data_IF_311172872768
#
_entry.id   IF_311172872768
#
_cell.length_a   1.000
_cell.length_b   1.000
_cell.length_c   1.000
_cell.angle_alpha   90.00
_cell.angle_beta   90.00
_cell.angle_gamma   90.00
#
_symmetry.space_group_name_H-M   'P 1'
#
loop_
_entity.id
_entity.type
_entity.pdbx_description
1 polymer ?
#
# COMPACT_ATOMS: atom_id res chain seq x y z
N UNK A 1 4.70 2.41 -52.01
CA UNK A 1 5.22 1.57 -50.74
C UNK A 1 4.91 2.50 -49.75
N UNK A 2 4.54 1.79 -48.54
CA UNK A 2 4.60 2.59 -47.61
C UNK A 2 5.80 2.56 -46.62
N UNK A 3 6.06 3.46 -46.06
CA UNK A 3 7.07 4.01 -45.52
C UNK A 3 7.53 3.45 -44.12
N UNK A 4 8.12 2.33 -44.07
CA UNK A 4 8.40 1.77 -43.27
C UNK A 4 9.32 2.49 -42.12
N UNK A 5 8.68 3.40 -40.98
CA UNK A 5 9.09 4.26 -39.99
C UNK A 5 10.06 3.30 -39.10
N UNK A 6 11.07 3.56 -38.48
CA UNK A 6 11.56 2.87 -37.58
C UNK A 6 11.49 2.77 -36.46
N UNK A 7 11.26 2.32 -35.65
CA UNK A 7 10.57 2.41 -34.08
C UNK A 7 11.11 1.55 -33.59
N UNK A 8 12.27 1.80 -32.25
CA UNK A 8 12.85 1.34 -31.18
C UNK A 8 12.05 0.53 -30.64
N UNK A 9 12.47 -0.55 -30.33
CA UNK A 9 11.82 -1.77 -29.25
C UNK A 9 11.97 -1.88 -28.26
N UNK A 10 12.74 -0.56 -27.74
CA UNK A 10 12.60 -0.43 -26.40
C UNK A 10 11.79 1.11 -25.87
N UNK A 11 11.26 1.18 -26.71
CA UNK A 11 10.40 2.94 -26.90
C UNK A 11 8.85 1.85 -26.74
N UNK A 12 8.74 0.81 -27.45
CA UNK A 12 7.83 0.33 -27.95
C UNK A 12 7.44 -0.71 -26.71
N UNK A 13 8.32 -1.65 -26.13
CA UNK A 13 8.33 -2.76 -25.13
C UNK A 13 7.92 -2.08 -23.80
N UNK A 14 8.75 -0.64 -23.54
CA UNK A 14 8.46 -0.25 -21.81
C UNK A 14 6.53 -0.48 -21.35
N UNK A 15 6.08 0.86 -22.76
CA UNK A 15 4.52 0.83 -21.92
C UNK A 15 3.59 -0.62 -22.15
N UNK A 16 4.05 -1.55 -22.79
CA UNK A 16 3.53 -2.73 -22.94
C UNK A 16 3.55 -3.40 -21.70
N UNK A 17 5.03 -3.82 -21.46
CA UNK A 17 5.52 -4.60 -20.11
C UNK A 17 4.76 -3.78 -18.76
N UNK A 18 4.78 -2.85 -19.15
CA UNK A 18 3.70 -1.64 -17.90
C UNK A 18 2.42 -1.92 -17.44
N UNK A 19 2.09 -2.01 -18.75
CA UNK A 19 0.57 -2.48 -18.64
C UNK A 19 -0.18 -3.96 -18.45
N UNK A 20 1.33 -4.77 -18.35
CA UNK A 20 1.29 -6.34 -18.17
C UNK A 20 1.47 -6.24 -16.81
N UNK A 21 1.99 -5.51 -16.14
CA UNK A 21 1.68 -5.53 -14.35
C UNK A 21 3.39 -5.60 -13.95
N UNK A 22 5.02 -5.51 -15.21
CA UNK A 22 6.17 -5.57 -14.53
C UNK A 22 6.60 -4.73 -13.95
N UNK A 23 6.98 -5.07 -12.67
CA UNK A 23 7.90 -4.32 -12.03
C UNK A 23 8.87 -3.28 -12.55
N UNK A 24 8.87 -2.41 -12.33
CA UNK A 24 9.96 -1.21 -12.81
C UNK A 24 11.32 -1.44 -13.24
N UNK A 25 12.02 -2.53 -12.04
CA UNK A 25 13.15 -2.78 -12.08
C UNK A 25 13.43 -3.73 -12.86
N UNK A 26 12.08 -4.72 -13.15
CA UNK A 26 12.55 -6.04 -14.14
C UNK A 26 12.08 -5.61 -15.64
N UNK A 27 11.18 -4.42 -15.79
CA UNK A 27 11.31 -3.35 -17.14
C UNK A 27 12.98 -2.86 -17.35
N UNK A 28 13.98 -2.88 -16.79
CA UNK A 28 14.91 -1.89 -16.71
C UNK A 28 15.62 -3.39 -17.53
N UNK A 29 15.77 -4.52 -16.57
CA UNK A 29 16.87 -5.56 -16.73
C UNK A 29 16.19 -6.29 -18.21
N UNK A 30 14.51 -6.16 -18.68
CA UNK A 30 14.39 -6.80 -19.85
C UNK A 30 14.78 -5.81 -21.15
N UNK A 31 14.93 -4.07 -20.88
CA UNK A 31 14.92 -3.80 -21.72
C UNK A 31 16.51 -3.43 -22.07
N UNK A 32 17.20 -4.22 -20.91
CA UNK A 32 18.97 -4.28 -21.39
C UNK A 32 19.54 -5.47 -22.15
N UNK A 33 18.38 -6.89 -21.57
CA UNK A 33 18.63 -7.64 -21.81
C UNK A 33 18.51 -8.30 -23.70
N UNK A 34 17.14 -8.12 -23.54
CA UNK A 34 16.11 -8.83 -24.20
C UNK A 34 16.02 -8.05 -25.26
N UNK A 35 15.14 -6.58 -25.50
CA UNK A 35 14.36 -5.54 -26.08
C UNK A 35 15.79 -5.30 -27.42
N UNK A 36 16.90 -5.26 -27.20
CA UNK A 36 18.08 -5.12 -28.51
C UNK A 36 18.00 -6.48 -29.44
N UNK A 37 17.42 -7.57 -29.10
CA UNK A 37 16.83 -8.47 -29.59
C UNK A 37 15.82 -8.68 -30.47
N UNK A 38 14.40 -8.04 -30.27
CA UNK A 38 13.18 -8.11 -30.69
C UNK A 38 13.39 -7.14 -31.97
N UNK A 39 13.22 -7.53 -33.36
CA UNK A 39 13.44 -6.56 -34.43
C UNK A 39 11.35 -6.91 -35.00
N UNK A 40 11.27 -5.33 -35.99
CA UNK A 40 10.13 -5.06 -36.40
C UNK A 40 10.09 -6.05 -37.74
N UNK A 41 9.02 -7.25 -37.86
CA UNK A 41 8.88 -8.05 -38.93
C UNK A 41 7.29 -7.73 -39.38
N UNK A 42 7.46 -7.22 -40.45
CA UNK A 42 6.51 -6.74 -41.33
C UNK A 42 5.46 -7.68 -41.97
N UNK A 43 4.25 -8.24 -41.49
CA UNK A 43 3.42 -9.10 -42.36
C UNK A 43 2.50 -8.30 -43.49
N UNK A 44 2.62 -8.89 -44.91
CA UNK A 44 2.51 -7.94 -46.09
C UNK A 44 0.53 -8.74 -46.59
N UNK A 45 0.27 -9.20 -45.23
CA UNK A 45 -1.15 -10.19 -45.76
C UNK A 45 -1.72 -8.99 -44.33
N UNK A 46 -1.60 -9.02 -43.32
CA UNK A 46 -2.30 -7.97 -42.20
C UNK A 46 -2.12 -6.66 -42.36
N UNK A 47 -0.94 -6.12 -43.41
CA UNK A 47 0.07 -4.68 -43.22
C UNK A 47 0.40 -4.21 -41.77
N UNK A 48 0.56 -5.22 -40.86
CA UNK A 48 0.75 -4.88 -39.28
C UNK A 48 2.20 -5.12 -39.12
N UNK A 49 3.30 -4.35 -38.63
CA UNK A 49 4.53 -4.58 -37.81
C UNK A 49 4.80 -5.10 -36.73
N UNK A 50 5.40 -6.14 -36.02
CA UNK A 50 5.21 -6.61 -34.50
C UNK A 50 6.89 -6.90 -34.46
N UNK A 51 7.08 -6.39 -33.31
CA UNK A 51 8.31 -6.70 -32.92
C UNK A 51 8.48 -8.70 -32.33
N UNK A 52 9.37 -9.30 -32.90
CA UNK A 52 9.81 -10.32 -33.31
C UNK A 52 11.36 -10.73 -32.30
N UNK A 53 11.22 -11.68 -31.44
CA UNK A 53 12.35 -11.66 -31.32
C UNK A 53 13.10 -12.72 -31.81
N UNK A 54 14.62 -11.90 -32.48
CA UNK A 54 15.36 -13.04 -33.24
C UNK A 54 16.83 -13.35 -32.69
N UNK A 55 16.78 -13.19 -31.46
CA UNK A 55 17.99 -13.23 -30.45
C UNK A 55 18.29 -14.72 -30.51
N UNK A 56 19.43 -15.25 -30.23
CA UNK A 56 20.65 -16.62 -30.12
C UNK A 56 19.18 -17.75 -28.87
N UNK A 57 18.56 -17.06 -28.35
CA UNK A 57 17.74 -18.17 -27.21
C UNK A 57 16.77 -18.66 -27.84
N UNK A 58 16.33 -20.17 -27.96
CA UNK A 58 15.70 -21.24 -28.79
C UNK A 58 14.17 -20.47 -27.88
N UNK A 59 14.33 -20.47 -26.72
CA UNK A 59 13.15 -20.82 -25.88
C UNK A 59 12.18 -19.03 -26.59
N UNK A 60 13.08 -18.45 -26.77
CA UNK A 60 12.14 -16.89 -27.20
C UNK A 60 12.12 -16.71 -28.76
N UNK A 61 12.74 -17.65 -29.30
CA UNK A 61 13.03 -17.15 -31.19
C UNK A 61 11.90 -17.69 -31.80
N UNK A 62 11.40 -16.28 -32.28
CA UNK A 62 10.39 -16.38 -33.37
C UNK A 62 8.99 -15.67 -31.76
N UNK A 63 8.93 -15.56 -31.24
CA UNK A 63 8.16 -14.69 -30.01
C UNK A 63 7.82 -13.64 -30.70
N UNK A 64 6.70 -13.15 -30.85
CA UNK A 64 6.10 -12.04 -30.56
C UNK A 64 6.77 -11.32 -29.15
N UNK A 65 6.76 -9.82 -29.44
CA UNK A 65 6.82 -9.32 -27.87
C UNK A 65 5.60 -9.73 -26.78
N UNK A 66 4.19 -9.80 -27.23
CA UNK A 66 3.00 -10.09 -25.90
C UNK A 66 3.21 -11.81 -25.36
N UNK A 67 3.50 -12.67 -26.07
CA UNK A 67 4.27 -13.62 -26.03
C UNK A 67 5.38 -13.91 -25.53
N UNK A 68 6.12 -13.19 -25.46
CA UNK A 68 7.54 -13.04 -24.47
C UNK A 68 6.69 -12.76 -23.56
N UNK A 69 6.00 -11.55 -23.33
CA UNK A 69 5.62 -10.95 -21.77
C UNK A 69 5.14 -12.28 -21.00
N UNK A 70 4.01 -12.98 -21.73
CA UNK A 70 3.12 -14.50 -21.19
C UNK A 70 4.50 -15.42 -21.10
N UNK A 71 5.63 -15.36 -21.49
CA UNK A 71 7.01 -16.35 -20.99
C UNK A 71 7.34 -15.64 -19.98
N UNK A 72 7.68 -14.69 -19.64
CA UNK A 72 8.01 -14.12 -18.67
C UNK A 72 7.16 -14.10 -17.28
N UNK A 73 5.61 -14.44 -17.76
CA UNK A 73 4.97 -14.53 -16.63
C UNK A 73 4.86 -16.01 -15.81
N UNK A 74 5.18 -17.01 -16.78
CA UNK A 74 5.52 -17.98 -16.51
C UNK A 74 6.45 -18.61 -15.70
N UNK A 75 8.06 -17.76 -16.42
CA UNK A 75 9.54 -18.37 -16.18
C UNK A 75 10.00 -17.67 -15.00
N UNK A 76 9.63 -16.52 -15.00
CA UNK A 76 10.01 -15.24 -13.73
C UNK A 76 9.00 -14.29 -13.41
N UNK A 77 7.69 -15.11 -12.42
CA UNK A 77 6.41 -14.98 -11.83
C UNK A 77 6.86 -13.65 -10.81
N UNK A 78 8.50 -13.66 -10.15
CA UNK A 78 8.43 -12.07 -9.25
C UNK A 78 8.81 -10.87 -10.08
N UNK A 79 8.66 -10.67 -11.75
CA UNK A 79 8.94 -9.84 -12.07
C UNK A 79 7.78 -9.19 -12.11
N UNK A 80 6.43 -9.27 -12.05
CA UNK A 80 5.43 -9.02 -12.10
C UNK A 80 4.74 -8.19 -10.34
N UNK A 81 3.34 -7.48 -10.21
CA UNK A 81 2.93 -7.68 -9.71
C UNK A 81 2.27 -8.71 -8.62
N UNK A 82 1.85 -9.00 -7.58
CA UNK A 82 0.95 -9.97 -7.59
C UNK A 82 -0.69 -9.40 -7.77
N UNK A 83 -0.83 -10.79 -8.04
CA UNK A 83 -2.47 -10.36 -8.79
C UNK A 83 -3.38 -9.67 -7.49
N UNK A 84 -4.90 -9.76 -8.11
CA UNK A 84 -5.18 -9.37 -7.17
C UNK A 84 -5.86 -10.26 -5.49
N UNK A 85 -6.08 -11.49 -6.17
CA UNK A 85 -6.10 -12.41 -4.98
C UNK A 85 -4.96 -12.33 -3.70
N UNK A 86 -3.47 -12.28 -4.46
CA UNK A 86 -2.69 -12.28 -3.58
C UNK A 86 -2.65 -11.34 -2.97
N UNK A 87 -2.51 -9.97 -3.28
CA UNK A 87 -3.11 -8.36 -2.60
C UNK A 87 -4.21 -8.79 -1.62
N UNK A 88 -5.14 -9.83 -1.69
CA UNK A 88 -5.83 -9.40 -0.62
C UNK A 88 -4.99 -10.28 0.37
N UNK A 89 -4.70 -11.23 0.24
CA UNK A 89 -3.75 -12.30 1.14
C UNK A 89 -3.10 -11.43 2.26
N UNK A 90 -2.02 -10.71 1.09
CA UNK A 90 -0.99 -9.81 2.08
C UNK A 90 -2.00 -8.85 3.02
N UNK A 91 -2.92 -8.09 1.97
CA UNK A 91 -3.80 -7.19 2.94
C UNK A 91 -4.60 -7.73 4.20
N UNK A 92 -4.97 -8.69 4.27
CA UNK A 92 -5.72 -9.66 5.43
C UNK A 92 -3.92 -9.53 6.57
N UNK A 93 -2.99 -10.11 5.92
CA UNK A 93 -1.73 -10.45 6.45
C UNK A 93 -1.29 -9.00 7.59
N UNK A 94 -1.31 -7.96 6.69
CA UNK A 94 -1.02 -6.87 6.69
C UNK A 94 -1.86 -5.81 8.20
N UNK A 95 -3.13 -6.32 7.81
CA UNK A 95 -4.10 -5.12 8.52
C UNK A 95 -5.50 -5.99 9.09
N UNK A 96 -5.57 -7.23 8.72
CA UNK A 96 -6.36 -8.31 9.23
C UNK A 96 -6.39 -7.85 10.61
N UNK A 97 -6.68 -9.46 11.76
CA UNK A 97 -6.86 -9.55 12.79
C UNK A 97 -5.34 -10.02 13.57
N UNK A 98 -4.45 -10.00 13.04
CA UNK A 98 -3.08 -9.99 12.86
C UNK A 98 -1.95 -9.27 12.25
N UNK A 99 -2.10 -7.90 12.53
CA UNK A 99 -0.95 -7.58 11.62
C UNK A 99 -0.41 -7.60 12.06
N UNK A 100 0.95 -7.77 11.18
CA UNK A 100 2.43 -7.84 11.57
C UNK A 100 3.33 -6.30 10.69
N UNK A 101 4.88 -5.96 11.48
CA UNK A 101 5.38 -5.11 10.47
C UNK A 101 5.87 -5.20 9.10
N UNK A 102 6.40 -6.84 9.15
CA UNK A 102 6.62 -7.72 8.02
C UNK A 102 5.99 -7.77 7.14
N UNK A 103 4.64 -8.03 6.61
CA UNK A 103 3.77 -8.16 6.37
C UNK A 103 3.08 -6.81 5.87
N UNK A 104 3.34 -5.92 6.27
CA UNK A 104 3.19 -4.75 5.69
C UNK A 104 3.98 -4.03 5.00
N UNK A 105 5.37 -4.29 5.39
CA UNK A 105 6.62 -4.19 4.46
C UNK A 105 6.26 -5.01 2.99
N UNK A 106 5.64 -6.07 2.81
CA UNK A 106 5.75 -6.97 1.64
C UNK A 106 4.54 -6.22 0.68
N UNK A 107 3.35 -5.75 1.33
CA UNK A 107 2.86 -5.39 0.69
C UNK A 107 2.75 -4.28 0.01
N UNK A 108 3.24 -2.96 0.72
CA UNK A 108 4.02 -1.93 0.33
C UNK A 108 5.12 -1.96 -0.54
N UNK A 109 5.41 -3.17 -0.89
CA UNK A 109 6.35 -3.31 -1.93
C UNK A 109 5.55 -3.48 -2.52
N UNK A 110 5.07 -4.55 -2.94
CA UNK A 110 4.27 -5.23 -4.03
C UNK A 110 3.09 -4.11 -4.52
N UNK A 111 2.51 -3.11 -3.84
CA UNK A 111 1.65 -2.18 -4.21
C UNK A 111 2.29 -1.19 -5.04
N UNK A 112 3.70 -1.27 -4.83
CA UNK A 112 4.68 -0.58 -5.32
C UNK A 112 4.78 1.38 -5.35
N UNK A 113 3.62 1.76 -4.83
CA UNK A 113 3.15 3.10 -4.15
C UNK A 113 3.60 3.12 -2.94
N UNK A 114 3.11 4.57 -2.28
CA UNK A 114 2.93 4.58 -1.23
C UNK A 114 1.05 4.86 -1.05
N UNK A 115 1.17 5.58 -1.60
CA UNK A 115 -0.98 6.02 -2.28
C UNK A 115 -1.66 4.78 -2.38
N UNK A 116 -1.25 4.01 -2.82
CA UNK A 116 -1.72 2.59 -3.27
C UNK A 116 -2.23 1.94 -1.92
N UNK A 117 -0.56 2.25 -1.41
CA UNK A 117 -0.25 1.30 0.26
C UNK A 117 -1.73 1.76 1.44
N UNK A 118 -1.77 3.58 1.14
CA UNK A 118 -3.14 4.16 2.12
C UNK A 118 -3.80 3.82 1.75
N UNK A 119 -4.40 3.88 0.33
CA UNK A 119 -5.74 3.68 0.13
C UNK A 119 -6.10 2.29 0.76
N UNK A 120 -5.80 1.11 0.35
CA UNK A 120 -5.90 0.06 0.84
C UNK A 120 -5.92 0.23 2.27
N UNK A 121 -4.96 0.33 2.94
CA UNK A 121 -5.13 0.87 4.58
C UNK A 121 -6.18 1.42 5.22
N UNK A 122 -7.37 2.05 4.38
CA UNK A 122 -7.92 3.18 4.88
C UNK A 122 -9.37 2.49 4.29
N UNK A 123 -9.48 1.80 3.30
CA UNK A 123 -10.37 0.49 3.19
C UNK A 123 -10.63 -0.54 4.44
N UNK A 124 -9.43 -0.55 5.04
CA UNK A 124 -9.58 -1.89 6.07
C UNK A 124 -9.90 -0.91 7.16
N UNK A 125 -10.08 0.26 7.21
CA UNK A 125 -9.72 0.79 8.45
C UNK A 125 -8.72 0.60 9.57
N UNK A 126 -7.26 0.72 8.79
CA UNK A 126 -6.26 0.66 9.91
C UNK A 126 -5.41 2.50 9.14
N UNK A 127 -4.55 3.01 9.97
CA UNK A 127 -3.79 3.99 9.67
C UNK A 127 -2.61 3.51 9.13
N UNK A 128 -2.30 2.42 8.63
CA UNK A 128 -1.38 2.23 7.88
C UNK A 128 0.56 1.98 8.23
N UNK A 129 0.18 2.35 9.71
CA UNK A 129 1.66 2.69 10.86
C UNK A 129 1.42 1.98 12.04
N UNK A 130 0.25 1.82 12.78
CA UNK A 130 0.19 1.13 14.21
C UNK A 130 -0.30 -0.13 13.69
N UNK A 131 0.29 -0.54 14.70
CA UNK A 131 -0.17 -2.51 14.29
C UNK A 131 -1.21 -2.55 15.01
N UNK A 132 -2.69 -1.57 14.71
CA UNK A 132 -4.14 -1.74 15.63
C UNK A 132 -4.02 -2.51 14.03
N UNK A 133 -5.28 -3.52 14.59
CA UNK A 133 -5.96 -4.88 13.25
C UNK A 133 -7.39 -3.44 12.39
N UNK A 134 -7.59 -3.33 11.85
CA UNK A 134 -8.22 -3.22 10.69
C UNK A 134 -9.87 -4.18 10.71
N UNK A 135 -10.35 -3.80 9.72
CA UNK A 135 -11.59 -5.03 9.68
C UNK A 135 -11.40 -5.15 8.13
N UNK A 136 -11.76 -6.07 7.29
CA UNK A 136 -12.01 -6.20 5.79
C UNK A 136 -13.24 -5.64 5.18
N UNK A 137 -13.00 -4.80 4.28
CA UNK A 137 -13.71 -3.90 3.82
C UNK A 137 -15.02 -4.87 3.23
N UNK A 138 -16.31 -4.28 3.71
CA UNK A 138 -17.49 -5.07 3.31
C UNK A 138 -17.84 -6.09 4.75
N UNK A 139 -16.75 -6.17 5.33
CA UNK A 139 -17.50 -7.01 6.71
C UNK A 139 -18.33 -6.16 7.79
N UNK A 140 -19.33 -6.70 8.72
CA UNK A 140 -19.81 -6.25 9.83
C UNK A 140 -19.08 -5.08 10.47
N UNK A 141 -18.18 -5.77 10.76
CA UNK A 141 -16.97 -5.57 11.90
C UNK A 141 -16.05 -3.98 11.39
N UNK A 142 -16.03 -3.50 9.92
CA UNK A 142 -15.69 -2.28 9.26
C UNK A 142 -16.45 -1.07 9.94
N UNK A 143 -17.80 -1.35 10.37
CA UNK A 143 -18.90 -0.22 11.05
C UNK A 143 -18.55 0.19 12.24
N UNK A 144 -17.52 -0.31 13.35
CA UNK A 144 -17.79 -0.13 15.04
C UNK A 144 -16.52 1.02 15.31
N UNK A 145 -15.88 1.42 14.14
CA UNK A 145 -14.40 2.34 14.98
C UNK A 145 -14.40 3.77 14.70
N UNK A 146 -15.64 4.25 14.45
CA UNK A 146 -15.72 5.74 14.68
C UNK A 146 -16.54 6.64 16.10
N UNK A 147 -17.20 5.69 16.96
CA UNK A 147 -18.43 6.27 17.44
C UNK A 147 -17.54 5.87 19.17
N UNK A 148 -17.14 6.77 19.57
CA UNK A 148 -16.67 6.93 20.71
C UNK A 148 -17.14 5.97 21.68
N UNK A 149 -16.01 5.22 21.85
CA UNK A 149 -15.45 4.79 23.77
C UNK A 149 -14.83 6.11 24.38
N UNK A 150 -15.71 6.44 24.90
CA UNK A 150 -15.39 6.91 26.36
C UNK A 150 -15.58 6.04 27.30
N UNK A 151 -14.53 5.01 27.44
CA UNK A 151 -14.32 4.14 28.17
C UNK A 151 -14.30 4.07 29.35
N UNK A 152 -15.65 4.06 30.17
CA UNK A 152 -15.90 4.55 31.65
C UNK A 152 -14.35 3.71 32.62
N UNK A 153 -13.12 3.63 32.30
CA UNK A 153 -11.99 3.47 32.58
C UNK A 153 -11.30 4.45 32.42
N UNK A 154 -11.20 4.95 31.60
CA UNK A 154 -9.96 5.74 30.97
C UNK A 154 -10.45 7.37 31.74
N UNK A 155 -12.16 7.54 31.81
CA UNK A 155 -12.81 8.22 32.48
C UNK A 155 -12.08 8.37 34.41
N UNK A 156 -12.16 7.21 34.64
CA UNK A 156 -11.68 6.70 35.99
C UNK A 156 -10.31 6.89 36.31
N UNK A 157 -8.77 6.96 35.56
CA UNK A 157 -8.02 7.22 35.47
C UNK A 157 -7.35 8.56 34.94
N UNK A 158 -8.23 9.62 34.39
CA UNK A 158 -8.23 10.68 34.35
C UNK A 158 -7.95 11.54 35.52
N UNK A 159 -7.14 12.46 36.15
CA UNK A 159 -6.57 12.97 37.33
C UNK A 159 -7.35 14.38 36.79
N UNK A 160 -7.93 15.06 36.07
CA UNK A 160 -9.14 16.07 35.82
C UNK A 160 -10.50 15.30 36.26
N UNK A 161 -10.49 14.19 36.02
CA UNK A 161 -12.15 13.75 36.33
C UNK A 161 -12.42 14.14 37.78
N UNK A 162 -13.45 14.24 38.01
CA UNK A 162 -14.57 14.30 39.67
C UNK A 162 -13.98 12.83 40.38
N UNK A 163 -14.19 11.90 39.50
CA UNK A 163 -14.24 10.45 39.73
C UNK A 163 -12.45 9.90 40.09
N UNK A 164 -11.85 10.20 39.76
CA UNK A 164 -10.48 9.92 40.24
C UNK A 164 -9.92 9.69 41.00
N UNK A 165 -9.42 8.63 41.88
CA UNK A 165 -9.52 7.62 43.01
C UNK A 165 -8.23 7.99 43.43
N UNK A 166 -6.99 8.41 42.88
CA UNK A 166 -5.12 8.39 42.97
C UNK A 166 -5.15 9.67 44.36
N UNK A 167 -4.05 8.93 44.85
CA UNK A 167 -3.74 9.48 46.24
C UNK A 167 -3.16 11.29 46.45
N UNK A 168 -2.75 11.75 45.09
CA UNK A 168 -2.11 12.95 45.01
C UNK A 168 -2.40 13.44 43.33
N UNK A 169 -3.54 14.42 43.31
CA UNK A 169 -4.01 14.63 42.09
C UNK A 169 -3.47 16.15 41.61
N UNK A 170 -2.47 16.61 42.59
CA UNK A 170 -1.77 17.74 42.08
C UNK A 170 -0.99 17.12 41.42
N UNK A 171 0.01 16.34 41.91
CA UNK A 171 1.16 15.44 41.38
C UNK A 171 1.24 14.82 40.11
N UNK A 172 -0.31 14.00 40.12
CA UNK A 172 -0.23 13.13 38.51
C UNK A 172 -0.85 14.34 37.78
N UNK A 173 -1.05 15.96 37.86
CA UNK A 173 -1.46 16.61 36.84
C UNK A 173 -0.33 17.12 36.56
N UNK A 174 0.30 17.71 37.88
CA UNK A 174 1.75 18.21 37.18
C UNK A 174 2.86 17.34 36.47
N UNK A 175 2.80 15.88 36.62
CA UNK A 175 3.49 14.91 35.99
C UNK A 175 3.31 14.64 34.66
N UNK A 176 1.75 14.53 34.15
CA UNK A 176 1.31 14.92 32.85
C UNK A 176 1.40 16.21 31.99
N UNK A 177 1.52 17.52 32.82
CA UNK A 177 1.68 18.57 32.04
C UNK A 177 3.32 19.05 32.05
N UNK A 178 4.26 18.10 32.47
CA UNK A 178 5.75 18.24 32.18
C UNK A 178 5.73 17.47 31.14
N UNK A 179 5.50 16.14 30.90
CA UNK A 179 5.35 14.77 29.82
C UNK A 179 5.05 15.88 28.95
N UNK A 180 3.83 15.93 28.45
CA UNK A 180 2.95 16.69 27.18
C UNK A 180 1.65 17.52 27.86
N UNK A 181 1.75 18.98 27.20
CA UNK A 181 1.16 20.06 27.30
C UNK A 181 -0.46 19.82 26.46
N UNK A 182 -0.26 19.04 25.03
CA UNK A 182 -1.21 18.56 24.28
C UNK A 182 -1.32 17.79 25.05
N UNK A 183 -1.16 16.67 25.84
CA UNK A 183 -1.94 15.41 26.54
C UNK A 183 -2.65 15.55 27.76
N UNK A 184 -2.04 16.60 28.16
CA UNK A 184 -2.86 17.56 29.93
C UNK A 184 -4.37 17.96 29.09
N UNK A 185 -4.56 19.20 28.06
CA UNK A 185 -5.35 19.81 27.41
C UNK A 185 -6.37 18.68 26.74
N UNK A 186 -6.17 17.57 26.63
CA UNK A 186 -6.69 16.99 25.77
C UNK A 186 -7.68 16.04 27.21
N UNK A 187 -6.92 15.77 28.21
CA UNK A 187 -7.34 15.03 29.32
C UNK A 187 -8.70 15.80 30.03
N UNK A 188 -8.13 16.97 30.45
CA UNK A 188 -8.92 18.12 31.03
C UNK A 188 -10.10 18.06 29.79
N UNK A 189 -10.04 18.93 28.63
CA UNK A 189 -11.02 18.65 28.45
C UNK A 189 -11.61 17.70 28.03
N UNK A 190 -11.83 16.48 28.02
CA UNK A 190 -12.63 15.19 28.04
C UNK A 190 -12.97 15.38 29.39
N UNK A 191 -12.83 15.93 30.58
CA UNK A 191 -13.44 15.52 31.96
C UNK A 191 -14.43 17.29 31.70
N UNK A 192 -14.20 17.72 30.87
CA UNK A 192 -15.61 19.26 30.80
C UNK A 192 -14.41 19.89 32.12
N UNK A 193 -13.06 20.38 32.06
CA UNK A 193 -12.42 21.36 32.64
C UNK A 193 -11.20 21.58 31.59
N UNK A 194 -11.14 22.98 32.41
CA UNK A 194 -9.39 23.81 31.24
C UNK A 194 -8.45 22.78 32.64
N UNK A 195 -7.17 23.33 31.82
CA UNK A 195 -6.31 22.69 32.50
C UNK A 195 -6.50 22.73 33.94
N UNK A 196 -6.41 24.03 34.10
CA UNK A 196 -6.39 24.70 35.99
C UNK A 196 -7.71 24.22 36.73
N UNK A 197 -8.70 23.50 36.29
CA UNK A 197 -10.04 22.99 36.58
C UNK A 197 -11.48 23.62 36.43
N UNK A 198 -10.94 24.61 36.07
CA UNK A 198 -12.50 25.68 35.91
C UNK A 198 -13.19 24.79 34.50
N UNK A 199 -14.62 24.47 35.33
CA UNK A 199 -15.58 24.08 33.68
C UNK A 199 -15.25 25.62 33.01
N UNK A 200 -15.42 24.35 31.86
CA UNK A 200 -15.48 24.60 29.93
C UNK A 200 -17.24 25.35 30.13
N UNK A 201 -16.96 27.17 29.80
CA UNK A 201 -18.24 27.33 29.72
C UNK A 201 -19.26 27.05 28.55
N UNK A 202 -20.62 26.11 28.93
CA UNK A 202 -20.74 26.14 27.31
C UNK A 202 -21.51 26.79 27.11
#
# INVERSE_FOLDING_TARGET
>A
MPKHEYRDARVEAEPLLRAAGVRPSAILEFLDQFAPQFVHVYDPVDEKSELVYRGTDPAWRGLSLAEAIATLKDTRPHYFYAEAPEIEQLAEAAFGASPSLTARGKLRKELGTDAAYRELAEQWGSDGVSLKPGARPGSTQAKQKQDQKTDAAEVRNNPWHPSWRGADRVAAQTSIIRTSTKLAAGLAKAAGVTLAGTPLRS
#
